data_IF_720097914479
#
_entry.id   IF_720097914479
#
_cell.length_a   1.000
_cell.length_b   1.000
_cell.length_c   1.000
_cell.angle_alpha   90.00
_cell.angle_beta   90.00
_cell.angle_gamma   90.00
#
_symmetry.space_group_name_H-M   'P 1'
#
loop_
_entity.id
_entity.type
_entity.pdbx_description
1 polymer ?
#
# COMPACT_ATOMS: atom_id res chain seq x y z
N UNK A 1 16.02 -68.29 52.37
CA UNK A 1 14.87 -67.02 52.38
C UNK A 1 15.73 -66.23 51.35
N UNK A 2 14.92 -66.55 49.96
CA UNK A 2 15.63 -65.12 49.37
C UNK A 2 14.15 -64.27 49.18
N UNK A 3 14.26 -62.74 49.17
CA UNK A 3 13.55 -62.01 49.11
C UNK A 3 13.61 -61.33 47.45
N UNK A 4 12.66 -61.54 46.76
CA UNK A 4 12.21 -61.51 45.36
C UNK A 4 11.77 -59.55 45.47
N UNK A 5 12.54 -59.08 44.70
CA UNK A 5 12.80 -57.75 44.34
C UNK A 5 11.44 -57.42 43.45
N UNK A 6 10.19 -56.69 43.71
CA UNK A 6 9.36 -56.96 42.60
C UNK A 6 9.49 -55.54 41.57
N UNK A 7 10.43 -55.43 40.98
CA UNK A 7 10.38 -54.16 39.86
C UNK A 7 8.69 -53.74 39.28
N UNK A 8 8.18 -52.94 39.87
CA UNK A 8 6.79 -52.75 38.72
C UNK A 8 7.28 -51.82 37.65
N UNK A 9 7.23 -52.54 36.15
CA UNK A 9 7.68 -51.87 35.39
C UNK A 9 6.05 -51.30 35.05
N UNK A 10 6.11 -49.58 35.00
CA UNK A 10 5.41 -49.05 34.49
C UNK A 10 4.65 -48.68 33.13
N UNK A 11 4.10 -49.85 33.15
CA UNK A 11 3.34 -50.13 31.23
C UNK A 11 2.84 -48.87 30.53
N UNK A 12 2.89 -48.38 31.37
CA UNK A 12 2.10 -46.35 30.45
C UNK A 12 3.53 -44.68 30.49
N UNK A 13 4.51 -45.15 31.00
CA UNK A 13 5.50 -44.26 31.41
C UNK A 13 5.54 -43.89 29.84
N UNK A 14 5.69 -44.62 28.47
CA UNK A 14 5.93 -43.83 27.12
C UNK A 14 4.66 -43.31 26.47
N UNK A 15 3.68 -43.59 26.97
CA UNK A 15 2.24 -43.10 26.33
C UNK A 15 2.60 -41.80 27.16
N UNK A 16 2.58 -41.44 28.23
CA UNK A 16 2.57 -40.32 29.15
C UNK A 16 3.27 -39.16 28.60
N UNK A 17 4.80 -39.80 28.19
CA UNK A 17 5.45 -38.85 27.74
C UNK A 17 5.53 -38.68 26.25
N UNK A 18 4.87 -39.50 25.30
CA UNK A 18 4.23 -38.89 23.92
C UNK A 18 3.26 -38.18 24.00
N UNK A 19 2.12 -38.31 25.24
CA UNK A 19 1.11 -37.33 24.91
C UNK A 19 1.59 -35.75 25.15
N UNK A 20 2.92 -35.19 26.35
CA UNK A 20 3.61 -34.15 27.51
C UNK A 20 4.18 -33.72 25.65
N UNK A 21 5.07 -34.94 25.12
CA UNK A 21 5.68 -34.14 23.60
C UNK A 21 4.84 -34.02 22.67
N UNK A 22 3.60 -34.21 22.60
CA UNK A 22 2.90 -34.12 21.61
C UNK A 22 1.60 -32.25 22.13
N UNK A 23 1.44 -32.19 23.34
CA UNK A 23 1.30 -31.58 23.84
C UNK A 23 2.47 -29.97 23.91
N UNK A 24 3.31 -29.97 24.07
CA UNK A 24 4.80 -29.59 24.02
C UNK A 24 4.25 -29.15 22.63
N UNK A 25 4.52 -29.92 21.29
CA UNK A 25 5.06 -29.60 19.94
C UNK A 25 3.85 -28.59 19.60
N UNK A 26 2.79 -29.32 19.81
CA UNK A 26 1.09 -28.38 19.94
C UNK A 26 1.49 -26.78 20.00
N UNK A 27 2.21 -26.49 21.35
CA UNK A 27 2.12 -25.02 21.79
C UNK A 27 3.08 -24.37 21.14
N UNK A 28 4.59 -24.89 20.79
CA UNK A 28 5.62 -24.68 19.65
C UNK A 28 5.01 -24.21 17.96
N UNK A 29 3.79 -25.13 17.77
CA UNK A 29 3.66 -24.68 16.78
C UNK A 29 2.63 -23.36 16.60
N UNK A 30 1.60 -23.36 17.14
CA UNK A 30 0.81 -22.50 18.04
C UNK A 30 1.83 -21.05 17.82
N UNK A 31 3.19 -20.79 18.83
CA UNK A 31 3.94 -20.07 18.51
C UNK A 31 4.62 -19.62 17.12
N UNK A 32 4.75 -20.69 16.92
CA UNK A 32 5.67 -20.24 15.49
C UNK A 32 4.60 -19.96 14.52
N UNK A 33 3.51 -20.47 14.59
CA UNK A 33 2.13 -19.67 13.67
C UNK A 33 1.81 -18.37 13.77
N UNK A 34 2.47 -18.33 14.31
CA UNK A 34 2.09 -16.47 15.39
C UNK A 34 2.92 -16.06 14.92
N UNK A 35 4.15 -16.57 15.04
CA UNK A 35 5.33 -15.53 14.20
C UNK A 35 5.26 -15.30 12.83
N UNK A 36 5.08 -16.34 12.05
CA UNK A 36 4.59 -16.25 10.61
C UNK A 36 3.65 -15.52 9.96
N UNK A 37 2.46 -15.50 10.72
CA UNK A 37 1.35 -14.91 10.53
C UNK A 37 1.53 -13.41 10.61
N UNK A 38 2.37 -13.23 11.83
CA UNK A 38 3.18 -11.60 11.79
C UNK A 38 3.89 -10.86 10.54
N UNK A 39 4.74 -12.28 10.40
CA UNK A 39 5.94 -11.75 9.28
C UNK A 39 4.83 -12.01 8.00
N UNK A 40 3.89 -12.71 7.93
CA UNK A 40 3.45 -12.54 6.74
C UNK A 40 2.45 -11.47 6.39
N UNK A 41 1.77 -10.75 7.43
CA UNK A 41 0.90 -9.69 7.35
C UNK A 41 1.82 -8.56 7.01
N UNK A 42 3.38 -8.54 7.64
CA UNK A 42 4.56 -7.23 7.52
C UNK A 42 4.64 -7.51 5.98
N UNK A 43 4.87 -8.63 5.88
CA UNK A 43 5.59 -8.76 3.97
C UNK A 43 4.23 -8.22 3.48
N UNK A 44 2.79 -8.41 3.38
CA UNK A 44 2.27 -8.14 2.41
C UNK A 44 1.81 -6.43 2.86
N UNK A 45 2.16 -5.92 3.82
CA UNK A 45 2.30 -4.54 4.20
C UNK A 45 3.33 -3.86 3.12
N UNK A 46 4.64 -4.58 2.87
CA UNK A 46 5.78 -3.65 2.17
C UNK A 46 5.44 -4.12 0.97
N UNK A 47 5.12 -5.10 0.13
CA UNK A 47 4.14 -5.54 -0.98
C UNK A 47 3.14 -4.54 -1.52
N UNK A 48 2.55 -3.92 -0.88
CA UNK A 48 1.57 -2.89 -0.74
C UNK A 48 2.52 -1.25 -0.99
N UNK A 49 3.09 -1.35 0.09
CA UNK A 49 3.80 0.02 -0.14
C UNK A 49 4.84 0.28 -1.01
N UNK A 50 5.73 -0.90 -1.72
CA UNK A 50 6.53 -1.08 -2.63
C UNK A 50 5.57 -0.42 -4.16
N UNK A 51 4.29 -1.10 -4.51
CA UNK A 51 3.55 -0.94 -5.17
C UNK A 51 3.15 0.52 -5.51
N UNK A 52 2.81 1.37 -4.14
CA UNK A 52 2.08 2.78 -4.06
C UNK A 52 3.30 3.40 -4.19
N UNK A 53 4.55 3.21 -3.70
CA UNK A 53 5.55 4.19 -3.88
C UNK A 53 6.20 3.91 -5.63
N UNK A 54 6.06 2.79 -6.47
CA UNK A 54 6.12 2.45 -7.90
C UNK A 54 5.06 3.14 -8.57
N UNK A 55 3.87 3.40 -8.33
CA UNK A 55 2.85 3.77 -8.73
C UNK A 55 3.04 5.43 -8.66
N UNK A 56 3.31 6.05 -7.66
CA UNK A 56 3.78 7.35 -7.48
C UNK A 56 4.64 7.68 -7.90
N UNK A 57 6.14 7.33 -8.31
CA UNK A 57 7.29 7.35 -9.09
C UNK A 57 6.76 7.44 -10.89
N UNK A 58 6.49 6.31 -11.12
CA UNK A 58 5.51 6.51 -12.62
C UNK A 58 4.16 7.50 -12.63
N UNK A 59 3.84 8.04 -12.01
CA UNK A 59 2.90 8.66 -11.84
C UNK A 59 3.58 10.55 -12.08
N UNK A 60 4.98 10.32 -11.54
CA UNK A 60 5.86 11.76 -11.63
C UNK A 60 6.41 11.77 -12.86
N UNK A 61 6.94 10.56 -13.62
CA UNK A 61 7.25 10.37 -14.85
C UNK A 61 6.36 10.54 -15.99
N UNK A 62 4.91 10.25 -15.68
CA UNK A 62 3.73 10.95 -16.58
C UNK A 62 3.38 11.96 -16.86
N UNK A 63 3.40 12.93 -15.42
CA UNK A 63 3.03 14.08 -15.56
C UNK A 63 4.14 14.99 -15.71
N UNK A 64 5.74 14.39 -15.54
CA UNK A 64 6.89 14.84 -16.32
C UNK A 64 6.40 15.28 -18.25
N UNK A 65 6.24 13.91 -19.07
CA UNK A 65 5.76 13.49 -19.87
C UNK A 65 4.71 14.74 -20.66
N UNK A 66 3.81 14.74 -19.31
CA UNK A 66 2.16 15.57 -20.08
C UNK A 66 3.24 17.07 -20.00
N UNK A 67 4.37 17.88 -19.24
CA UNK A 67 4.92 19.16 -18.80
C UNK A 67 5.49 19.22 -20.16
N UNK A 68 5.91 18.19 -20.25
CA UNK A 68 6.62 18.20 -21.84
C UNK A 68 6.12 18.64 -23.07
N UNK A 69 4.74 17.75 -23.12
CA UNK A 69 4.11 17.57 -24.10
C UNK A 69 3.86 18.76 -24.02
N UNK A 70 3.26 19.26 -23.09
CA UNK A 70 2.63 20.74 -23.46
C UNK A 70 3.52 21.74 -23.42
N UNK A 71 4.61 21.67 -23.39
CA UNK A 71 5.87 23.13 -24.06
C UNK A 71 5.06 22.76 -25.18
N UNK A 72 5.43 21.70 -25.93
CA UNK A 72 5.11 21.67 -27.98
C UNK A 72 4.39 22.03 -27.88
N UNK A 73 3.28 22.09 -27.44
CA UNK A 73 1.44 22.48 -27.77
C UNK A 73 1.55 24.34 -27.95
N UNK A 74 0.37 24.61 -29.05
CA UNK A 74 0.32 26.46 -28.59
C UNK A 74 -0.57 26.84 -27.83
N UNK A 75 -1.46 25.76 -27.46
CA UNK A 75 -2.31 25.84 -26.25
C UNK A 75 -1.36 24.96 -24.82
N UNK A 76 -1.33 25.75 -23.98
CA UNK A 76 -0.46 25.17 -22.98
C UNK A 76 -1.66 24.92 -21.61
N UNK A 77 -2.20 23.50 -21.34
CA UNK A 77 -2.24 22.75 -20.27
C UNK A 77 -2.14 23.52 -18.65
N UNK A 78 -0.89 23.63 -18.22
CA UNK A 78 -0.03 23.84 -17.25
C UNK A 78 -0.37 25.15 -17.24
N UNK A 79 -0.34 26.36 -18.10
CA UNK A 79 -0.36 27.82 -18.28
C UNK A 79 -1.83 27.99 -17.12
N UNK A 80 -1.70 28.36 -15.99
CA UNK A 80 -2.40 29.61 -15.31
C UNK A 80 -4.20 29.45 -15.21
N UNK A 81 -4.69 28.53 -16.40
CA UNK A 81 -5.96 29.23 -16.75
C UNK A 81 -6.85 27.93 -16.20
N UNK A 82 -6.15 26.80 -16.27
CA UNK A 82 -6.89 25.52 -15.94
C UNK A 82 -6.29 24.35 -14.87
N UNK A 83 -4.87 24.87 -14.47
CA UNK A 83 -4.34 24.24 -13.17
C UNK A 83 -3.79 25.12 -12.25
N UNK A 84 -4.71 24.95 -10.70
CA UNK A 84 -4.46 26.04 -10.31
C UNK A 84 -3.70 25.59 -8.58
N UNK A 85 -2.97 26.47 -8.51
CA UNK A 85 -2.25 26.09 -6.74
C UNK A 85 -2.77 25.60 -5.92
N UNK A 86 -2.84 24.77 -5.25
CA UNK A 86 -3.51 24.14 -3.77
C UNK A 86 -4.49 23.36 -4.25
N UNK A 87 -5.04 23.13 -5.62
CA UNK A 87 -6.17 21.92 -6.27
C UNK A 87 -5.36 20.56 -6.00
N UNK A 88 -6.72 20.09 -6.33
CA UNK A 88 -6.08 18.19 -6.41
C UNK A 88 -6.64 17.69 -7.97
N UNK A 89 -6.25 17.12 -8.59
CA UNK A 89 -6.74 16.65 -10.02
C UNK A 89 -6.54 15.17 -10.21
N UNK A 90 -7.16 14.74 -10.99
CA UNK A 90 -7.21 13.17 -11.19
C UNK A 90 -6.18 12.88 -12.21
N UNK A 91 -5.71 11.61 -12.44
CA UNK A 91 -5.47 11.18 -13.71
C UNK A 91 -5.65 10.56 -14.01
N UNK A 92 -6.26 10.38 -15.36
CA UNK A 92 -6.73 9.03 -16.18
C UNK A 92 -6.08 7.51 -16.03
N UNK A 93 -6.83 6.70 -16.30
CA UNK A 93 -6.42 4.95 -16.21
C UNK A 93 -4.95 5.34 -16.70
N UNK A 94 -4.91 5.65 -17.91
CA UNK A 94 -3.29 4.98 -18.63
C UNK A 94 -2.23 6.27 -17.93
N UNK A 95 -2.62 7.22 -17.43
CA UNK A 95 -1.36 8.13 -16.88
C UNK A 95 -1.34 9.07 -17.73
N UNK A 96 -2.14 9.45 -18.89
CA UNK A 96 -2.01 10.33 -19.89
C UNK A 96 -2.29 11.74 -19.82
N UNK A 97 -3.35 11.66 -19.55
CA UNK A 97 -3.84 12.84 -19.08
C UNK A 97 -4.62 13.01 -18.12
N UNK A 98 -4.54 14.48 -17.74
CA UNK A 98 -4.99 15.50 -16.16
C UNK A 98 -6.28 15.43 -16.75
N UNK A 99 -7.23 14.71 -15.50
CA UNK A 99 -8.44 15.04 -15.60
C UNK A 99 -9.17 16.54 -14.81
N UNK A 100 -9.86 17.54 -15.91
CA UNK A 100 -10.26 18.55 -15.63
C UNK A 100 -12.23 18.43 -15.41
N UNK A 101 -12.66 18.68 -14.32
CA UNK A 101 -12.18 20.02 -13.28
C UNK A 101 -11.77 19.60 -11.90
N UNK A 102 -11.05 20.17 -11.33
CA UNK A 102 -10.41 19.90 -10.06
C UNK A 102 -11.21 18.86 -9.09
N UNK A 103 -10.43 18.37 -8.68
CA UNK A 103 -11.67 16.87 -7.36
C UNK A 103 -10.76 17.39 -6.00
N UNK A 104 -12.02 17.56 -5.21
CA UNK A 104 -11.72 17.19 -3.71
C UNK A 104 -10.95 15.99 -3.16
N UNK A 105 -10.06 15.92 -2.63
CA UNK A 105 -9.33 15.01 -1.56
C UNK A 105 -9.63 14.69 -0.51
N UNK A 106 -10.66 14.02 -0.38
CA UNK A 106 -10.70 13.48 1.21
C UNK A 106 -10.77 12.06 1.61
N UNK A 107 -10.69 11.37 2.94
CA UNK A 107 -10.55 10.35 3.07
C UNK A 107 -11.92 9.18 2.41
N UNK A 108 -12.92 10.22 2.89
CA UNK A 108 -14.32 9.08 2.66
C UNK A 108 -14.62 9.38 0.94
N UNK A 109 -13.95 9.95 0.05
CA UNK A 109 -14.17 10.04 -1.35
C UNK A 109 -13.30 9.73 -1.98
N UNK A 110 -12.70 7.94 -1.69
CA UNK A 110 -11.88 7.14 -2.16
C UNK A 110 -12.70 6.75 -3.43
N UNK A 111 -13.43 6.24 -3.37
CA UNK A 111 -14.45 5.41 -4.86
C UNK A 111 -14.29 6.32 -5.53
N UNK A 112 -14.01 7.37 -5.89
CA UNK A 112 -14.95 8.33 -6.72
C UNK A 112 -13.46 8.40 -7.87
N UNK A 113 -12.16 8.16 -6.71
CA UNK A 113 -10.77 8.47 -7.71
C UNK A 113 -10.70 7.53 -8.97
N UNK A 114 -10.19 7.93 -10.33
CA UNK A 114 -10.05 6.63 -11.35
C UNK A 114 -8.90 5.74 -10.81
N UNK A 115 -9.07 4.34 -11.41
CA UNK A 115 -8.27 3.28 -10.78
C UNK A 115 -7.24 3.20 -11.86
N UNK A 116 -6.10 2.17 -11.59
CA UNK A 116 -4.80 2.39 -12.70
C UNK A 116 -5.59 0.65 -12.74
N UNK A 117 -5.70 0.35 -14.19
CA UNK A 117 -6.16 -0.37 -14.77
C UNK A 117 -5.64 -1.94 -14.25
N UNK A 118 -6.73 -2.73 -13.70
CA UNK A 118 -6.74 -4.50 -13.46
C UNK A 118 -5.76 -3.73 -11.91
N UNK A 119 -5.93 -2.50 -11.02
CA UNK A 119 -5.65 -2.60 -9.77
C UNK A 119 -6.65 -2.20 -8.85
N UNK A 120 -6.42 -2.32 -7.52
CA UNK A 120 -7.60 -1.04 -6.48
C UNK A 120 -6.58 0.04 -6.11
N UNK A 121 -5.53 0.53 -6.73
CA UNK A 121 -5.06 1.58 -6.72
C UNK A 121 -5.52 3.00 -7.50
N UNK A 122 -5.19 4.04 -6.62
CA UNK A 122 -6.02 5.21 -7.48
C UNK A 122 -4.53 6.00 -7.37
N UNK A 123 -4.38 7.15 -8.27
CA UNK A 123 -3.16 8.05 -7.98
C UNK A 123 -4.17 9.68 -8.34
N UNK A 124 -3.78 10.67 -7.82
CA UNK A 124 -3.72 11.87 -8.26
C UNK A 124 -2.76 12.91 -7.56
N UNK A 125 -3.08 14.14 -8.01
CA UNK A 125 -2.04 14.70 -7.68
C UNK A 125 -2.24 16.43 -7.20
N UNK A 126 -1.55 16.80 -6.13
CA UNK A 126 -2.09 18.21 -6.00
C UNK A 126 -0.78 19.22 -6.52
N UNK A 127 -1.60 20.13 -6.89
CA UNK A 127 0.21 21.18 -7.38
C UNK A 127 0.04 21.96 -5.70
N UNK A 128 1.34 21.72 -5.41
CA UNK A 128 1.78 22.53 -4.27
C UNK A 128 2.21 24.30 -5.25
N UNK A 129 2.58 24.46 -5.81
CA UNK A 129 2.92 25.54 -6.35
C UNK A 129 3.71 25.81 -7.84
N UNK A 130 3.46 26.72 -8.66
CA UNK A 130 3.68 26.91 -9.89
C UNK A 130 4.52 28.05 -10.14
N UNK A 131 6.03 28.35 -10.66
CA UNK A 131 6.52 29.11 -10.16
C UNK A 131 6.85 29.33 -12.08
N UNK A 132 7.53 30.12 -12.33
CA UNK A 132 8.25 30.41 -13.89
C UNK A 132 9.14 29.60 -14.05
N UNK A 133 8.88 28.29 -14.67
CA UNK A 133 10.07 27.11 -14.87
C UNK A 133 9.70 26.23 -14.34
N UNK A 134 9.07 26.37 -12.70
CA UNK A 134 9.47 25.02 -12.29
C UNK A 134 7.79 24.38 -11.52
N UNK A 135 7.37 23.89 -11.67
CA UNK A 135 6.19 23.35 -11.28
C UNK A 135 6.35 22.22 -9.52
N UNK A 136 5.88 22.04 -8.87
CA UNK A 136 6.25 21.25 -7.27
C UNK A 136 4.64 20.87 -7.13
N UNK A 137 4.74 19.61 -7.33
CA UNK A 137 3.82 18.42 -7.95
C UNK A 137 3.88 17.52 -6.02
N UNK A 138 2.69 17.54 -5.56
CA UNK A 138 2.44 16.35 -4.78
C UNK A 138 1.31 15.08 -5.56
N UNK A 139 2.55 14.22 -5.48
CA UNK A 139 1.24 12.44 -5.80
C UNK A 139 0.78 12.14 -4.70
N UNK A 140 -0.57 11.94 -4.81
CA UNK A 140 -1.00 11.09 -3.74
C UNK A 140 -1.47 9.96 -4.60
N UNK A 141 -0.83 8.63 -3.99
CA UNK A 141 -1.40 7.67 -4.44
C UNK A 141 -1.78 6.29 -2.86
N UNK A 142 -3.12 5.63 -3.04
CA UNK A 142 -3.63 5.24 -2.32
C UNK A 142 -5.00 4.04 -2.38
N UNK A 143 -5.49 3.22 -2.02
CA UNK A 143 -6.39 2.23 -2.59
C UNK A 143 -7.53 2.95 -1.96
N UNK A 144 -8.53 2.39 -3.02
CA UNK A 144 -9.82 2.59 -2.63
C UNK A 144 -10.66 1.80 -1.48
N UNK A 145 -10.22 0.37 -2.09
CA UNK A 145 -10.87 -0.77 -0.91
C UNK A 145 -9.75 -1.85 -0.20
N UNK A 146 -9.08 -2.10 0.78
CA UNK A 146 -8.80 -3.04 1.41
C UNK A 146 -10.01 -3.91 1.96
N UNK A 147 -10.48 -5.08 1.33
CA UNK A 147 -10.91 -6.27 2.08
C UNK A 147 -10.38 -6.58 3.36
N UNK A 148 -10.22 -5.85 4.68
CA UNK A 148 -9.74 -6.65 5.93
C UNK A 148 -11.12 -6.36 7.17
N UNK A 149 -10.85 -7.58 7.55
CA UNK A 149 -11.71 -8.02 8.99
C UNK A 149 -11.54 -6.65 10.03
N UNK A 150 -10.82 -5.33 9.84
CA UNK A 150 -10.70 -4.62 11.10
C UNK A 150 -9.97 -3.05 10.05
N UNK A 151 -10.19 -3.42 8.75
CA UNK A 151 -9.45 -1.74 8.06
C UNK A 151 -11.10 -1.14 7.59
N UNK A 152 -10.86 -0.27 8.24
CA UNK A 152 -12.38 0.80 7.57
C UNK A 152 -12.03 1.50 6.65
N UNK A 153 -12.01 2.04 5.37
CA UNK A 153 -11.27 2.56 4.15
C UNK A 153 -10.53 3.66 4.76
N UNK A 154 -10.62 4.58 6.30
CA UNK A 154 -10.09 5.48 6.94
C UNK A 154 -8.86 4.82 7.95
N UNK A 155 -8.59 3.99 7.19
CA UNK A 155 -7.31 3.35 8.15
C UNK A 155 -6.20 3.23 7.05
N UNK A 156 -6.74 3.08 6.08
CA UNK A 156 -5.56 2.99 4.84
C UNK A 156 -4.61 4.16 4.86
N UNK A 157 -3.38 3.91 4.72
CA UNK A 157 -2.29 4.70 4.57
C UNK A 157 -1.90 5.59 2.84
N UNK A 158 -2.32 6.63 2.74
CA UNK A 158 -2.15 6.88 1.32
C UNK A 158 -0.59 7.25 1.29
N UNK A 159 0.52 6.91 0.40
CA UNK A 159 1.84 7.70 -0.25
C UNK A 159 2.23 8.96 -0.60
N UNK A 160 2.90 9.40 -0.53
CA UNK A 160 2.91 10.92 -1.02
C UNK A 160 4.58 11.10 -1.13
N UNK A 161 4.38 11.67 -2.17
CA UNK A 161 5.83 11.47 -3.24
C UNK A 161 5.51 13.32 -4.03
N UNK A 162 6.38 13.82 -3.25
CA UNK A 162 6.81 15.20 -3.83
C UNK A 162 8.09 15.05 -5.13
N UNK A 163 7.32 16.02 -6.02
CA UNK A 163 7.97 15.90 -7.43
C UNK A 163 8.71 17.77 -7.71
N UNK A 164 9.60 17.74 -8.01
CA UNK A 164 9.84 19.14 -8.47
C UNK A 164 10.13 18.60 -10.38
N UNK A 165 9.04 19.65 -10.85
CA UNK A 165 9.02 19.45 -12.77
C UNK A 165 9.85 20.61 -12.68
N UNK A 166 11.34 21.08 -13.35
CA UNK A 166 11.98 22.06 -13.81
C UNK A 166 11.24 22.11 -15.54
N UNK A 167 11.08 22.81 -15.83
CA UNK A 167 10.81 23.36 -17.44
C UNK A 167 12.17 23.73 -18.17
#
# INVERSE_FOLDING_TARGET
>A
MKRKKVSKKYEGMGFAEALIALMIAGMVGIVLMRISSATLRELAQLDMQDSLAQYAVSASVNLQKIAIADMERDEKQFNETDIIEGSYYDINEEGTEIMLPPVTYSASGRDSFTLIPNTDYFRIFRVVSIDEGKAILEIITGVTSMAGVNTSSTDIKDYKYLVTIVR
#
